data_IF_420248371561
#
_entry.id   IF_420248371561
#
_cell.length_a   1.000
_cell.length_b   1.000
_cell.length_c   1.000
_cell.angle_alpha   90.00
_cell.angle_beta   90.00
_cell.angle_gamma   90.00
#
_symmetry.space_group_name_H-M   'P 1'
#
loop_
_entity.id
_entity.type
_entity.pdbx_description
1 polymer ?
#
# COMPACT_ATOMS: atom_id res chain seq x y z
N UNK A 1 -8.61 -12.16 19.89
CA UNK A 1 -8.76 -11.20 18.57
C UNK A 1 -10.04 -10.96 17.64
N UNK A 2 -10.98 -10.72 18.07
CA UNK A 2 -11.81 -10.01 17.54
C UNK A 2 -11.84 -10.22 16.01
N UNK A 3 -12.59 -11.17 14.73
CA UNK A 3 -12.48 -11.10 13.14
C UNK A 3 -12.92 -9.92 13.13
N UNK A 4 -12.62 -9.24 11.76
CA UNK A 4 -13.05 -8.12 10.81
C UNK A 4 -13.79 -7.50 11.70
N UNK A 5 -13.35 -5.72 12.23
CA UNK A 5 -14.42 -5.21 13.02
C UNK A 5 -15.23 -4.99 12.18
N UNK A 6 -16.66 -5.30 11.84
CA UNK A 6 -17.82 -5.65 11.21
C UNK A 6 -19.01 -4.14 12.04
N UNK A 7 -19.12 -3.11 11.01
CA UNK A 7 -20.48 -2.30 11.72
C UNK A 7 -21.59 -2.99 11.53
N UNK A 8 -22.45 -2.78 12.33
CA UNK A 8 -23.92 -2.90 11.97
C UNK A 8 -24.67 -2.51 10.99
N UNK A 9 -24.12 -1.56 10.22
CA UNK A 9 -24.62 -0.49 9.32
C UNK A 9 -23.66 -0.74 8.12
N UNK A 10 -22.93 -2.06 7.91
CA UNK A 10 -22.02 -2.14 6.92
C UNK A 10 -22.72 -3.60 6.41
N UNK A 11 -23.44 -4.03 7.39
CA UNK A 11 -23.98 -5.45 6.96
C UNK A 11 -24.98 -5.43 6.51
N UNK A 12 -25.34 -6.36 4.92
CA UNK A 12 -26.62 -6.23 4.64
C UNK A 12 -27.14 -7.83 3.97
N UNK A 13 -28.36 -7.90 3.81
CA UNK A 13 -28.30 -9.62 3.52
C UNK A 13 -28.36 -9.53 1.83
N UNK A 14 -28.20 -10.90 1.66
CA UNK A 14 -28.04 -11.09 -0.08
C UNK A 14 -29.65 -10.35 -1.28
N UNK A 15 -30.60 -10.70 0.11
CA UNK A 15 -31.90 -10.45 -0.72
C UNK A 15 -31.93 -8.71 -0.76
N UNK A 16 -31.39 -7.81 0.49
CA UNK A 16 -31.45 -6.45 0.15
C UNK A 16 -30.45 -6.03 -0.76
N UNK A 17 -29.20 -7.14 -1.08
CA UNK A 17 -28.32 -6.46 -2.24
C UNK A 17 -29.39 -6.56 -3.62
N UNK A 18 -29.55 -7.04 -3.46
CA UNK A 18 -30.63 -7.15 -4.90
C UNK A 18 -31.15 -6.54 -4.74
N UNK A 19 -32.49 -6.11 -4.05
CA UNK A 19 -33.34 -5.00 -3.96
C UNK A 19 -32.50 -3.50 -3.78
N UNK A 20 -31.70 -3.59 -3.63
CA UNK A 20 -30.86 -1.79 -2.78
C UNK A 20 -29.73 -1.70 -3.58
N UNK A 21 -29.29 -2.37 -4.30
CA UNK A 21 -28.21 -2.75 -5.12
C UNK A 21 -27.37 -1.42 -5.02
N UNK A 22 -28.36 -0.33 -5.82
CA UNK A 22 -27.63 0.90 -6.54
C UNK A 22 -27.55 1.86 -5.12
N UNK A 23 -28.47 1.53 -3.95
CA UNK A 23 -28.53 2.64 -2.60
C UNK A 23 -26.95 1.73 -1.80
N UNK A 24 -26.95 0.86 -2.21
CA UNK A 24 -25.46 -0.09 -1.33
C UNK A 24 -24.23 0.41 -2.31
N UNK A 25 -24.11 0.34 -3.35
CA UNK A 25 -22.99 0.80 -4.35
C UNK A 25 -23.10 2.62 -4.43
N UNK A 26 -24.12 3.18 -4.09
CA UNK A 26 -23.76 4.72 -4.08
C UNK A 26 -23.21 5.23 -2.43
N UNK A 27 -23.55 4.16 -1.47
CA UNK A 27 -23.10 4.28 -0.02
C UNK A 27 -21.58 4.38 0.24
N UNK A 28 -21.13 3.04 -0.23
CA UNK A 28 -19.49 3.03 -0.41
C UNK A 28 -19.20 3.45 -1.65
N UNK A 29 -19.51 4.47 -2.23
CA UNK A 29 -18.64 5.06 -3.72
C UNK A 29 -18.54 6.61 -3.06
N UNK A 30 -20.07 7.11 -2.02
CA UNK A 30 -19.68 8.21 -1.85
C UNK A 30 -19.23 8.33 -0.22
N UNK A 31 -18.48 7.19 -0.10
CA UNK A 31 -17.82 7.06 1.80
C UNK A 31 -18.94 6.79 2.92
N UNK A 32 -19.70 6.69 2.90
CA UNK A 32 -20.63 6.38 4.03
C UNK A 32 -20.78 5.38 4.38
N UNK A 33 -20.02 4.43 3.90
CA UNK A 33 -19.69 2.91 4.52
C UNK A 33 -18.21 2.86 3.79
N UNK A 34 -17.06 2.35 5.07
CA UNK A 34 -16.26 1.76 4.00
C UNK A 34 -16.12 0.62 2.89
N UNK A 35 -16.66 -0.24 3.68
CA UNK A 35 -17.11 -1.95 3.25
C UNK A 35 -18.77 -1.88 3.59
N UNK A 36 -19.31 -2.92 2.68
CA UNK A 36 -20.37 -3.74 2.60
C UNK A 36 -20.09 -4.89 2.36
N UNK A 37 -21.00 -5.90 3.81
CA UNK A 37 -20.40 -6.82 4.23
C UNK A 37 -21.89 -7.59 3.78
N UNK A 38 -21.98 -8.45 2.65
CA UNK A 38 -23.19 -9.58 2.51
C UNK A 38 -23.28 -10.70 2.64
N UNK A 39 -24.34 -11.00 3.76
CA UNK A 39 -24.67 -11.91 4.62
C UNK A 39 -25.66 -12.43 3.56
N UNK A 40 -25.14 -14.22 3.28
CA UNK A 40 -26.08 -15.22 2.73
C UNK A 40 -26.88 -16.26 4.34
N UNK A 41 -27.71 -16.31 4.55
CA UNK A 41 -28.30 -17.26 5.68
C UNK A 41 -27.27 -17.20 6.99
N UNK A 42 -27.62 -15.30 7.57
CA UNK A 42 -26.40 -15.34 8.44
C UNK A 42 -25.36 -15.09 8.24
N UNK A 43 -24.61 -15.65 7.38
CA UNK A 43 -22.97 -15.52 7.24
C UNK A 43 -23.02 -14.94 6.62
N UNK A 44 -21.31 -14.02 6.64
CA UNK A 44 -20.87 -13.28 6.05
C UNK A 44 -20.24 -14.24 4.25
N UNK A 45 -20.34 -13.99 3.30
CA UNK A 45 -20.40 -14.47 2.25
C UNK A 45 -19.18 -13.80 1.21
N UNK A 46 -19.39 -12.56 0.81
CA UNK A 46 -18.54 -11.51 0.12
C UNK A 46 -18.80 -9.88 0.64
N UNK A 47 -17.20 -9.14 0.38
CA UNK A 47 -17.36 -7.80 1.00
C UNK A 47 -17.10 -7.23 -0.30
N UNK A 48 -18.29 -6.20 -0.15
CA UNK A 48 -17.83 -5.16 -1.67
C UNK A 48 -16.80 -3.88 -0.70
N UNK A 49 -16.34 -3.16 -1.60
CA UNK A 49 -15.58 -1.91 -1.53
C UNK A 49 -15.14 -1.02 -3.01
N UNK A 50 -14.83 -0.47 -2.78
CA UNK A 50 -14.24 0.57 -3.67
C UNK A 50 -12.73 0.05 -4.02
N UNK A 51 -12.39 0.44 -5.18
CA UNK A 51 -11.53 -0.74 -5.82
C UNK A 51 -10.38 -0.18 -5.85
N UNK A 52 -10.06 1.57 -5.76
CA UNK A 52 -8.96 2.34 -4.87
C UNK A 52 -8.91 2.02 -3.96
N UNK A 53 -9.73 1.34 -2.95
CA UNK A 53 -9.08 1.35 -1.00
C UNK A 53 -8.16 -0.48 -0.99
N UNK A 54 -9.19 -0.84 -1.96
CA UNK A 54 -8.89 -2.45 -2.08
C UNK A 54 -7.67 -2.56 -2.64
N UNK A 55 -7.32 -2.18 -3.67
CA UNK A 55 -5.16 -1.35 -4.09
C UNK A 55 -4.88 -1.00 -3.42
N UNK A 56 -5.25 -0.40 -2.79
CA UNK A 56 -3.96 0.42 -1.53
C UNK A 56 -3.74 -0.39 -0.36
N UNK A 57 -4.83 -1.01 -0.09
CA UNK A 57 -4.72 -2.32 1.12
C UNK A 57 -3.80 -3.45 0.88
N UNK A 58 -3.79 -3.99 -0.48
CA UNK A 58 -3.33 -5.36 -0.90
C UNK A 58 -1.69 -4.96 -1.32
N UNK A 59 -1.63 -3.23 -2.11
CA UNK A 59 -0.36 -2.47 -2.20
C UNK A 59 0.24 -3.06 -0.68
N UNK A 60 -0.30 -2.22 0.30
CA UNK A 60 0.06 -2.37 1.53
C UNK A 60 1.02 -3.48 2.30
N UNK A 61 -0.37 -4.52 2.05
CA UNK A 61 -0.34 -5.36 2.67
C UNK A 61 1.24 -6.35 2.12
N UNK A 62 1.47 -6.27 0.24
CA UNK A 62 2.71 -6.48 -0.63
C UNK A 62 3.82 -6.26 0.05
N UNK A 63 3.77 -4.93 0.69
CA UNK A 63 5.21 -4.45 0.98
C UNK A 63 5.33 -4.72 2.13
N UNK A 64 4.41 -4.91 3.73
CA UNK A 64 4.86 -5.18 4.96
C UNK A 64 5.08 -7.07 5.06
N UNK A 65 4.49 -7.62 3.77
CA UNK A 65 5.03 -9.48 3.20
C UNK A 65 6.42 -9.14 3.33
N UNK A 66 6.18 -8.58 1.93
CA UNK A 66 8.47 -7.97 1.64
C UNK A 66 9.19 -7.86 2.68
N UNK A 67 8.86 -6.96 3.61
CA UNK A 67 9.12 -6.15 5.10
C UNK A 67 9.94 -7.35 5.86
N UNK A 68 8.58 -8.25 5.82
CA UNK A 68 8.92 -9.77 7.17
C UNK A 68 9.37 -10.49 6.45
N UNK A 69 9.23 -10.21 5.18
CA UNK A 69 10.61 -11.87 4.51
C UNK A 69 11.90 -11.18 4.51
N UNK A 70 12.35 -9.71 4.28
CA UNK A 70 13.77 -9.46 4.33
C UNK A 70 14.04 -9.67 6.11
N UNK A 71 13.44 -9.56 6.93
CA UNK A 71 13.31 -9.63 8.59
C UNK A 71 13.49 -11.14 9.07
N UNK A 72 12.99 -11.84 8.56
CA UNK A 72 13.40 -13.28 8.32
C UNK A 72 14.69 -13.74 7.76
N UNK A 73 14.94 -13.17 6.64
CA UNK A 73 16.05 -13.49 6.10
C UNK A 73 17.37 -12.83 6.83
N UNK A 74 17.29 -12.11 7.82
CA UNK A 74 18.03 -11.31 8.22
C UNK A 74 18.59 -12.14 9.87
N UNK A 75 18.20 -12.87 10.13
CA UNK A 75 17.62 -13.29 11.35
C UNK A 75 18.33 -14.87 11.28
N UNK A 76 19.50 -15.41 11.77
CA UNK A 76 20.05 -16.86 11.82
C UNK A 76 19.21 -17.83 12.56
N UNK A 77 18.93 -18.73 12.15
CA UNK A 77 18.06 -19.74 11.90
C UNK A 77 17.90 -20.08 13.90
N UNK A 78 17.24 -19.98 14.50
CA UNK A 78 16.61 -20.18 15.84
C UNK A 78 15.43 -20.97 15.98
N UNK A 79 15.56 -22.51 15.59
CA UNK A 79 14.78 -23.24 15.98
C UNK A 79 13.12 -23.10 15.59
N UNK A 80 12.12 -23.78 14.85
CA UNK A 80 11.30 -24.36 14.53
C UNK A 80 10.57 -24.68 15.79
N UNK A 81 9.02 -24.45 16.03
CA UNK A 81 8.25 -25.50 16.70
C UNK A 81 7.25 -26.05 15.36
N UNK A 82 6.92 -26.94 14.64
CA UNK A 82 6.42 -27.38 13.95
C UNK A 82 5.00 -27.27 15.04
N UNK A 83 3.72 -26.97 13.57
CA UNK A 83 2.47 -27.67 14.27
C UNK A 83 1.93 -28.13 12.56
N UNK A 84 1.73 -29.45 11.86
CA UNK A 84 1.60 -29.70 10.99
C UNK A 84 -0.28 -30.33 11.58
N UNK A 85 -1.04 -29.62 9.82
CA UNK A 85 -1.87 -30.20 9.56
C UNK A 85 -2.52 -30.34 7.87
N UNK A 86 -1.81 -31.47 7.62
CA UNK A 86 -2.42 -32.59 6.40
C UNK A 86 -3.27 -31.74 5.38
N UNK A 87 -2.83 -31.43 4.06
CA UNK A 87 -3.15 -31.98 2.69
C UNK A 87 -4.68 -32.50 2.22
N UNK A 88 -5.36 -31.91 1.40
CA UNK A 88 -6.11 -32.91 0.53
C UNK A 88 -5.72 -31.88 -0.75
N UNK A 89 -5.13 -32.66 -1.80
CA UNK A 89 -5.37 -32.80 -3.29
C UNK A 89 -5.87 -33.51 -3.55
N UNK A 90 -7.08 -33.58 -4.65
CA UNK A 90 -6.69 -33.91 -6.27
C UNK A 90 -7.92 -33.55 -6.80
N UNK A 91 -7.91 -32.96 -8.35
CA UNK A 91 -8.63 -33.29 -9.56
C UNK A 91 -10.25 -33.28 -9.82
N UNK A 92 -10.25 -32.64 -11.03
CA UNK A 92 -10.24 -32.39 -12.08
C UNK A 92 -11.73 -31.45 -12.83
N UNK A 93 -11.15 -31.23 -14.29
CA UNK A 93 -11.56 -30.54 -15.31
C UNK A 93 -13.25 -30.66 -15.77
N UNK A 94 -13.76 -29.85 -16.93
CA UNK A 94 -14.95 -29.65 -17.17
C UNK A 94 -16.17 -29.12 -17.17
N UNK A 95 -16.88 -28.37 -18.07
CA UNK A 95 -16.66 -28.02 -19.64
C UNK A 95 -17.46 -26.69 -19.63
N UNK A 96 -17.03 -25.71 -20.74
CA UNK A 96 -18.03 -25.07 -21.09
C UNK A 96 -18.34 -25.37 -22.73
N UNK A 97 -19.92 -24.72 -22.98
CA UNK A 97 -20.05 -25.63 -24.06
C UNK A 97 -20.22 -24.20 -25.12
N UNK A 98 -19.49 -24.58 -26.25
CA UNK A 98 -19.58 -24.48 -27.85
C UNK A 98 -19.89 -22.63 -28.53
N UNK A 99 -19.04 -23.00 -28.82
CA UNK A 99 -18.73 -21.98 -30.41
C UNK A 99 -19.29 -22.76 -31.67
N UNK A 100 -20.08 -22.44 -32.70
CA UNK A 100 -20.83 -23.28 -33.17
C UNK A 100 -19.69 -22.79 -34.58
N UNK A 101 -19.78 -24.18 -35.26
CA UNK A 101 -19.07 -24.10 -37.10
C UNK A 101 -19.18 -22.86 -37.97
N UNK A 102 -18.07 -22.97 -38.75
CA UNK A 102 -18.51 -22.14 -40.10
C UNK A 102 -17.47 -23.21 -41.21
N UNK A 103 -17.83 -23.09 -42.42
CA UNK A 103 -17.36 -24.65 -43.18
C UNK A 103 -16.55 -23.34 -44.71
N UNK A 104 -15.45 -24.43 -44.84
CA UNK A 104 -14.59 -23.89 -45.55
C UNK A 104 -15.29 -23.27 -47.45
N UNK A 105 -15.35 -22.29 -47.47
CA UNK A 105 -15.76 -21.87 -49.14
C UNK A 105 -14.85 -20.80 -49.60
N UNK A 106 -14.11 -19.68 -48.56
CA UNK A 106 -13.90 -18.47 -48.74
C UNK A 106 -12.20 -18.39 -49.15
N UNK A 107 -11.81 -19.49 -49.98
CA UNK A 107 -10.27 -19.42 -50.16
C UNK A 107 -9.33 -18.84 -51.55
N UNK A 108 -10.70 -18.40 -52.33
CA UNK A 108 -10.41 -18.21 -53.80
C UNK A 108 -10.58 -16.74 -54.42
N UNK A 109 -10.68 -15.51 -53.36
CA UNK A 109 -10.54 -14.39 -54.02
C UNK A 109 -9.25 -13.42 -53.08
N UNK A 110 -8.69 -13.86 -53.20
CA UNK A 110 -7.62 -13.45 -51.94
C UNK A 110 -6.16 -13.55 -52.79
N UNK A 111 -6.35 -14.50 -53.45
CA UNK A 111 -4.73 -14.49 -54.49
C UNK A 111 -4.32 -13.69 -56.00
N UNK A 112 -5.69 -12.74 -56.03
CA UNK A 112 -5.56 -11.87 -57.27
C UNK A 112 -5.25 -10.32 -57.12
N UNK A 113 -4.77 -10.12 -55.81
CA UNK A 113 -4.44 -8.39 -55.91
C UNK A 113 -2.76 -8.58 -55.11
N UNK A 114 -2.04 -9.34 -55.39
CA UNK A 114 -0.40 -9.33 -55.34
C UNK A 114 0.34 -8.86 -56.23
N UNK A 115 0.06 -9.00 -57.53
CA UNK A 115 1.14 -8.56 -58.82
C UNK A 115 0.82 -7.08 -59.13
N UNK A 116 1.76 -6.12 -58.85
CA UNK A 116 2.32 -4.53 -59.46
C UNK A 116 3.11 -3.88 -58.29
N UNK A 117 4.44 -4.28 -58.54
CA UNK A 117 5.83 -3.42 -58.34
C UNK A 117 5.44 -2.23 -57.13
N UNK A 118 6.90 -1.33 -57.19
CA UNK A 118 7.71 -1.74 -56.72
C UNK A 118 9.11 -1.49 -55.46
N UNK A 119 10.05 -2.62 -55.35
CA UNK A 119 11.12 -2.46 -54.53
C UNK A 119 11.73 -0.96 -54.15
N UNK A 120 12.26 -0.87 -52.96
CA UNK A 120 13.59 -0.53 -52.41
C UNK A 120 13.72 1.04 -52.09
N UNK A 121 13.40 1.05 -50.64
CA UNK A 121 14.38 2.34 -50.35
C UNK A 121 14.12 2.89 -48.88
N UNK A 122 13.11 1.74 -48.10
CA UNK A 122 12.81 1.85 -46.70
C UNK A 122 13.80 1.50 -45.75
N UNK A 123 14.56 0.25 -46.05
CA UNK A 123 15.13 -0.44 -45.12
C UNK A 123 16.58 0.26 -44.26
N UNK A 124 17.11 1.13 -45.03
CA UNK A 124 18.43 1.70 -44.95
C UNK A 124 17.86 2.75 -43.67
N UNK A 125 16.58 3.21 -44.29
CA UNK A 125 15.79 4.58 -42.74
C UNK A 125 15.87 3.68 -41.56
N UNK A 126 15.20 3.37 -41.62
CA UNK A 126 14.97 1.98 -40.55
C UNK A 126 16.32 1.89 -39.73
N UNK A 127 16.98 0.88 -40.15
CA UNK A 127 18.19 0.67 -39.88
C UNK A 127 19.31 1.89 -39.13
N UNK A 128 19.23 3.05 -39.87
CA UNK A 128 19.72 4.41 -39.40
C UNK A 128 19.25 5.12 -38.43
N UNK A 129 17.88 5.02 -38.07
CA UNK A 129 16.78 5.23 -36.94
C UNK A 129 17.15 4.38 -36.03
N UNK A 130 17.15 2.81 -35.75
CA UNK A 130 17.51 1.74 -34.73
C UNK A 130 18.92 1.93 -34.34
N UNK A 131 19.88 2.04 -35.35
CA UNK A 131 21.14 3.22 -34.37
C UNK A 131 21.08 3.85 -33.91
N UNK A 132 20.86 4.68 -34.15
CA UNK A 132 19.90 5.74 -33.37
C UNK A 132 19.14 5.84 -32.13
N UNK A 133 18.54 5.07 -32.28
CA UNK A 133 17.34 4.55 -30.65
C UNK A 133 18.92 3.93 -30.05
N UNK A 134 19.47 2.90 -30.31
CA UNK A 134 19.85 1.98 -29.14
C UNK A 134 21.78 2.79 -29.08
N UNK A 135 21.71 3.85 -29.37
CA UNK A 135 22.80 5.09 -28.69
C UNK A 135 22.23 5.57 -28.11
N UNK A 136 20.63 5.77 -27.82
CA UNK A 136 20.05 6.60 -26.57
C UNK A 136 20.06 6.14 -25.33
N UNK A 137 21.22 6.20 -24.60
CA UNK A 137 21.04 4.91 -23.25
C UNK A 137 20.19 6.31 -22.34
N UNK A 138 18.53 6.17 -21.91
CA UNK A 138 18.17 6.40 -21.58
C UNK A 138 17.85 5.79 -19.92
N UNK A 139 18.29 4.80 -19.93
CA UNK A 139 18.29 3.87 -18.55
C UNK A 139 19.22 4.16 -17.67
N UNK A 140 20.43 4.43 -18.04
CA UNK A 140 21.54 5.18 -17.51
C UNK A 140 21.66 6.48 -16.95
N UNK A 141 20.65 7.56 -17.88
CA UNK A 141 20.33 8.93 -17.45
C UNK A 141 19.33 8.88 -16.45
N UNK A 142 17.96 8.25 -16.48
CA UNK A 142 16.98 7.76 -15.74
C UNK A 142 17.73 7.26 -14.18
N UNK A 143 18.33 6.06 -14.37
CA UNK A 143 18.67 5.76 -12.80
C UNK A 143 19.71 6.54 -12.44
N UNK A 144 20.61 7.86 -12.48
CA UNK A 144 21.15 8.61 -12.40
C UNK A 144 20.13 9.70 -11.77
N UNK A 145 19.65 10.24 -12.58
CA UNK A 145 18.76 11.35 -12.11
C UNK A 145 18.12 10.68 -10.77
N UNK A 146 17.09 9.31 -10.75
CA UNK A 146 16.67 8.59 -9.32
C UNK A 146 17.80 8.27 -8.22
N UNK A 147 18.70 7.78 -8.77
CA UNK A 147 20.37 8.15 -7.67
C UNK A 147 20.13 9.41 -6.93
N UNK A 148 20.15 10.46 -7.31
CA UNK A 148 20.33 12.12 -6.74
C UNK A 148 18.94 12.18 -6.32
N UNK A 149 17.56 12.13 -6.50
CA UNK A 149 16.66 12.28 -6.54
C UNK A 149 16.57 11.75 -4.89
N UNK A 150 17.36 10.39 -4.55
CA UNK A 150 16.87 9.43 -3.63
C UNK A 150 18.17 10.51 -2.78
N UNK A 151 19.57 10.65 -3.47
CA UNK A 151 20.37 11.18 -1.97
C UNK A 151 19.81 12.36 -1.59
N UNK A 152 19.13 13.30 -2.21
CA UNK A 152 18.67 14.53 -1.66
C UNK A 152 17.70 14.51 -0.73
N UNK A 153 17.06 13.29 -0.97
CA UNK A 153 15.46 12.86 0.05
C UNK A 153 16.60 12.62 1.43
N UNK A 154 17.17 11.40 1.51
CA UNK A 154 17.82 10.99 2.70
C UNK A 154 18.88 11.95 3.17
N UNK A 155 19.37 13.18 2.57
CA UNK A 155 19.81 14.03 3.62
C UNK A 155 19.10 14.76 3.60
N UNK A 156 17.49 15.43 3.23
CA UNK A 156 16.48 16.09 3.89
C UNK A 156 16.26 15.63 4.83
N UNK A 157 15.69 13.96 5.23
CA UNK A 157 15.22 13.38 6.16
C UNK A 157 16.28 13.47 7.51
N UNK A 158 17.29 13.26 7.45
CA UNK A 158 18.63 13.53 8.12
C UNK A 158 18.47 15.26 8.82
N UNK A 159 18.59 16.20 8.00
CA UNK A 159 18.36 17.67 8.60
C UNK A 159 17.07 17.47 9.96
N UNK A 160 16.08 17.25 8.83
CA UNK A 160 14.57 16.87 9.76
C UNK A 160 15.04 16.09 11.05
N UNK A 161 15.53 15.43 10.72
CA UNK A 161 15.67 14.26 12.21
C UNK A 161 16.64 15.05 13.19
N UNK A 162 17.72 15.27 12.71
CA UNK A 162 18.35 16.77 13.13
C UNK A 162 17.49 17.40 13.99
N UNK A 163 16.48 18.17 13.40
CA UNK A 163 16.13 19.48 14.06
C UNK A 163 15.30 19.03 14.98
N UNK A 164 14.47 17.36 15.30
CA UNK A 164 13.70 17.11 16.08
C UNK A 164 14.36 17.06 17.24
N UNK A 165 15.34 16.25 16.90
CA UNK A 165 16.11 16.08 18.17
C UNK A 165 16.82 17.28 19.22
N UNK A 166 16.89 18.23 18.39
CA UNK A 166 17.86 19.55 19.10
C UNK A 166 15.91 19.64 19.80
N UNK A 167 15.17 20.09 19.07
CA UNK A 167 13.86 20.70 19.73
C UNK A 167 13.43 19.67 21.37
N UNK A 168 13.79 18.15 20.96
CA UNK A 168 13.60 17.59 21.96
C UNK A 168 14.65 17.47 23.30
N UNK A 169 15.63 17.76 23.13
CA UNK A 169 17.19 18.59 23.75
C UNK A 169 16.95 19.66 24.68
N UNK A 170 16.17 20.76 24.06
CA UNK A 170 15.88 21.80 24.55
C UNK A 170 14.61 22.10 25.43
N UNK A 171 13.84 21.38 25.03
CA UNK A 171 12.31 21.12 25.80
C UNK A 171 12.78 19.90 26.82
N UNK A 172 13.90 19.14 27.18
CA UNK A 172 14.56 18.34 28.20
C UNK A 172 15.09 19.03 29.20
N UNK A 173 15.73 20.66 28.76
CA UNK A 173 16.25 21.45 29.24
C UNK A 173 15.19 22.42 30.29
N UNK A 174 14.24 22.61 29.22
CA UNK A 174 13.23 23.65 29.64
C UNK A 174 12.93 22.89 30.60
N UNK A 175 12.01 21.69 31.32
CA UNK A 175 11.70 20.88 32.03
C UNK A 175 12.69 20.85 33.61
N UNK A 176 13.30 20.50 32.82
CA UNK A 176 14.67 20.66 34.32
C UNK A 176 14.78 22.12 34.72
N UNK A 177 15.03 23.33 33.59
CA UNK A 177 14.31 24.67 34.62
C UNK A 177 12.85 24.85 35.39
N UNK A 178 12.17 24.81 34.77
CA UNK A 178 11.06 24.49 35.75
C UNK A 178 10.51 24.30 36.53
N UNK A 179 11.55 22.46 36.50
CA UNK A 179 11.53 21.92 38.29
C UNK A 179 12.37 22.87 39.55
N UNK A 180 13.78 23.11 38.52
CA UNK A 180 14.42 23.15 39.63
C UNK A 180 13.42 24.91 40.24
N UNK A 181 12.77 25.67 39.68
CA UNK A 181 11.95 27.03 40.41
C UNK A 181 11.22 26.57 40.75
N UNK A 182 10.54 25.40 40.45
CA UNK A 182 9.54 25.00 41.32
C UNK A 182 10.09 24.70 42.79
N UNK A 183 11.15 24.01 42.60
CA UNK A 183 11.56 23.31 44.02
C UNK A 183 12.13 24.86 44.85
N UNK A 184 13.05 25.71 44.30
CA UNK A 184 12.98 27.37 45.06
C UNK A 184 12.09 27.79 44.89
N UNK A 185 11.15 27.97 44.54
CA UNK A 185 9.63 28.33 45.40
C UNK A 185 8.87 27.87 46.60
N UNK A 186 9.22 26.38 46.18
CA UNK A 186 8.85 26.21 47.51
C UNK A 186 9.16 25.94 48.62
N UNK A 187 10.98 26.00 48.16
CA UNK A 187 11.98 26.37 49.91
C UNK A 187 12.04 27.69 50.39
N UNK A 188 11.63 28.84 49.08
CA UNK A 188 11.09 30.10 49.47
C UNK A 188 9.85 30.32 50.39
N UNK A 189 9.02 29.50 49.78
CA UNK A 189 7.82 29.46 50.71
C UNK A 189 7.90 29.14 52.33
N UNK A 190 8.98 27.94 52.50
CA UNK A 190 9.27 27.26 53.81
C UNK A 190 9.32 28.71 54.40
N UNK A 191 10.72 28.71 54.22
CA UNK A 191 11.61 29.66 54.72
C UNK A 191 10.66 30.38 54.60
N UNK A 192 9.95 31.85 54.39
CA UNK A 192 9.02 32.33 54.63
C UNK A 192 8.22 31.88 55.83
N UNK A 193 7.25 30.90 55.98
CA UNK A 193 6.85 30.18 57.01
C UNK A 193 7.49 29.78 58.24
N UNK A 194 8.65 29.82 58.29
CA UNK A 194 9.63 29.85 59.35
C UNK A 194 10.04 30.86 60.15
N UNK A 195 10.13 31.73 59.12
CA UNK A 195 10.64 33.17 59.65
C UNK A 195 9.16 33.84 60.51
N UNK A 196 8.13 33.64 59.81
CA UNK A 196 6.83 33.94 60.23
C UNK A 196 6.27 33.21 61.59
N UNK A 197 6.64 31.79 62.00
CA UNK A 197 6.72 31.25 63.19
C UNK A 197 7.93 31.79 64.22
N UNK A 198 8.78 31.96 63.70
CA UNK A 198 9.87 32.32 64.74
C UNK A 198 9.75 34.07 65.13
N UNK A 199 8.68 34.70 64.34
CA UNK A 199 8.42 36.15 64.66
C UNK A 199 7.74 36.21 65.49
N UNK A 200 6.54 35.40 65.62
CA UNK A 200 5.41 35.13 66.46
C UNK A 200 5.18 34.34 68.00
N UNK A 201 6.64 33.21 68.09
CA UNK A 201 7.26 33.01 69.41
C UNK A 201 8.24 34.47 70.15
#
# INVERSE_FOLDING_TARGET
>A
MGLLLYKSDEMYSSTELIRKSKMIFDKVLNNKIEKAIILRDGKPCFLLMEFKKYEKIMGEYEELKSYIEKLKNNQSPVQSKTIETKQIEKSQETSSPVIQKITPEDKTKIEKLIQKKPEISGEQKLNDTNKTIESMNFDKKMEKESEEEIRIRILKAREERAKILADEKQHKEDLKEELILQSQLKEKKLQKDRELREFWD
#
